data_IF_488568768642
#
_entry.id   IF_488568768642
#
_cell.length_a   1.000
_cell.length_b   1.000
_cell.length_c   1.000
_cell.angle_alpha   90.00
_cell.angle_beta   90.00
_cell.angle_gamma   90.00
#
_symmetry.space_group_name_H-M   'P 1'
#
loop_
_entity.id
_entity.type
_entity.pdbx_description
1 polymer ?
#
# COMPACT_ATOMS: atom_id res chain seq x y z
N UNK A 1 -9.33 -9.89 -13.03
CA UNK A 1 -9.56 -11.03 -11.69
C UNK A 1 -9.30 -9.63 -10.69
N UNK A 2 -10.22 -8.93 -10.06
CA UNK A 2 -9.76 -7.87 -8.91
C UNK A 2 -11.26 -8.14 -8.62
N UNK A 3 -12.12 -8.34 -7.61
CA UNK A 3 -13.44 -8.65 -7.36
C UNK A 3 -13.89 -9.72 -6.15
N UNK A 4 -12.98 -9.45 -5.44
CA UNK A 4 -12.47 -9.93 -3.81
C UNK A 4 -11.12 -8.84 -3.43
N UNK A 5 -11.79 -8.10 -2.40
CA UNK A 5 -11.16 -7.11 -1.89
C UNK A 5 -11.45 -6.40 -0.75
N UNK A 6 -12.51 -6.37 -0.71
CA UNK A 6 -14.16 -5.99 0.37
C UNK A 6 -15.17 -6.54 0.15
N UNK A 7 -15.55 -7.66 1.48
CA UNK A 7 -16.47 -7.93 1.76
C UNK A 7 -16.91 -9.34 2.64
N UNK A 8 -17.02 -9.13 4.23
CA UNK A 8 -18.48 -9.66 4.85
C UNK A 8 -18.14 -9.43 6.21
N UNK A 9 -19.06 -8.45 6.35
CA UNK A 9 -19.82 -8.58 7.98
C UNK A 9 -20.92 -7.39 8.30
N UNK A 10 -22.07 -8.01 7.29
CA UNK A 10 -23.02 -7.02 8.13
C UNK A 10 -24.45 -7.68 7.65
N UNK A 11 -24.85 -8.64 8.20
CA UNK A 11 -26.64 -9.04 8.96
C UNK A 11 -26.61 -9.28 10.34
N UNK A 12 -27.11 -8.93 11.19
CA UNK A 12 -28.55 -8.41 12.13
C UNK A 12 -28.94 -9.83 12.36
N UNK A 13 -29.60 -10.23 13.69
CA UNK A 13 -31.11 -10.06 14.62
C UNK A 13 -31.25 -9.87 15.69
N UNK A 14 -31.99 -9.20 16.26
CA UNK A 14 -32.60 -9.59 17.27
C UNK A 14 -32.99 -10.07 19.04
N UNK A 15 -33.16 -9.91 20.14
CA UNK A 15 -34.19 -9.10 20.95
C UNK A 15 -34.26 -9.15 21.92
N UNK A 16 -34.95 -8.64 22.90
CA UNK A 16 -35.61 -8.17 23.90
C UNK A 16 -35.51 -7.80 24.97
N UNK A 17 -36.64 -6.18 24.95
CA UNK A 17 -37.58 -5.51 25.67
C UNK A 17 -37.00 -5.25 27.65
N UNK A 18 -36.99 -4.00 27.87
CA UNK A 18 -37.68 -2.95 28.67
C UNK A 18 -37.96 -2.82 29.89
N UNK A 19 -38.37 -2.29 31.26
CA UNK A 19 -38.97 -0.07 30.70
C UNK A 19 -37.79 0.17 31.98
N UNK A 20 -38.07 1.34 32.30
CA UNK A 20 -38.63 2.76 31.84
C UNK A 20 -38.00 3.64 33.39
N UNK A 21 -37.94 4.68 32.71
CA UNK A 21 -38.54 5.96 33.62
C UNK A 21 -38.33 7.76 33.13
N UNK A 22 -39.17 8.15 32.62
CA UNK A 22 -39.20 9.67 32.53
C UNK A 22 -38.80 10.72 32.22
N UNK A 23 -38.51 11.88 31.36
CA UNK A 23 -38.62 13.07 31.91
C UNK A 23 -38.77 13.97 30.45
N UNK A 24 -39.74 15.01 30.38
CA UNK A 24 -40.17 15.66 29.47
C UNK A 24 -39.51 16.44 28.61
N UNK A 25 -39.35 17.07 27.52
CA UNK A 25 -39.10 18.20 27.00
C UNK A 25 -39.38 18.38 25.19
N UNK A 26 -40.41 19.30 25.43
CA UNK A 26 -40.97 19.66 24.05
C UNK A 26 -40.09 20.94 22.67
N UNK A 27 -40.16 21.03 21.80
CA UNK A 27 -40.53 22.07 20.32
C UNK A 27 -38.88 21.83 20.11
N UNK A 28 -38.83 22.36 19.19
CA UNK A 28 -39.50 22.56 17.74
C UNK A 28 -38.32 22.86 16.39
N UNK A 29 -38.93 22.01 15.01
CA UNK A 29 -38.38 22.77 13.80
C UNK A 29 -38.95 23.33 13.08
N UNK A 30 -38.42 24.55 12.52
CA UNK A 30 -39.23 24.77 11.46
C UNK A 30 -38.98 24.33 9.72
N UNK A 31 -39.46 23.84 8.78
CA UNK A 31 -39.31 23.49 7.43
C UNK A 31 -39.84 24.72 7.05
N UNK A 32 -39.32 25.45 5.99
CA UNK A 32 -39.65 26.47 4.62
C UNK A 32 -37.91 26.96 4.31
N UNK A 33 -37.88 26.91 2.99
CA UNK A 33 -38.35 26.51 1.80
C UNK A 33 -37.69 27.82 1.18
N UNK A 34 -37.78 27.25 -0.35
CA UNK A 34 -37.23 28.38 -1.17
C UNK A 34 -36.67 27.45 -2.69
N UNK A 35 -37.93 27.03 -3.85
CA UNK A 35 -37.33 27.02 -5.24
C UNK A 35 -36.93 28.08 -5.88
N UNK A 36 -36.06 28.06 -6.52
CA UNK A 36 -35.61 28.94 -7.31
C UNK A 36 -35.14 28.57 -8.83
N UNK A 37 -35.83 28.18 -9.87
CA UNK A 37 -35.41 27.65 -10.97
C UNK A 37 -35.39 29.36 -11.99
N UNK A 38 -34.35 29.61 -12.87
CA UNK A 38 -33.91 30.42 -14.04
C UNK A 38 -32.85 30.61 -14.42
N UNK A 39 -32.96 29.86 -15.63
CA UNK A 39 -32.09 29.36 -17.14
C UNK A 39 -31.64 31.73 -16.99
N UNK A 40 -30.33 31.10 -17.79
CA UNK A 40 -30.05 32.02 -19.11
C UNK A 40 -28.94 32.73 -19.42
N UNK A 41 -28.09 32.03 -19.87
CA UNK A 41 -26.87 33.13 -20.35
C UNK A 41 -25.76 32.26 -21.18
N UNK A 42 -26.48 32.32 -22.23
CA UNK A 42 -25.09 31.81 -23.51
C UNK A 42 -24.80 33.24 -24.26
N UNK A 43 -23.22 32.80 -24.11
CA UNK A 43 -22.46 34.06 -25.13
C UNK A 43 -20.92 33.23 -25.68
N UNK A 44 -21.21 32.34 -26.23
CA UNK A 44 -19.40 32.19 -26.94
C UNK A 44 -19.88 33.42 -28.03
N UNK A 45 -18.75 34.44 -27.57
CA UNK A 45 -17.94 34.95 -28.60
C UNK A 45 -16.66 35.47 -29.20
N UNK A 46 -16.23 34.74 -30.15
CA UNK A 46 -15.04 35.32 -31.04
C UNK A 46 -13.57 35.47 -30.07
N UNK A 47 -12.55 34.88 -30.34
CA UNK A 47 -11.43 35.48 -30.93
C UNK A 47 -11.28 34.37 -32.59
N UNK A 48 -11.06 34.92 -33.76
CA UNK A 48 -11.14 34.41 -34.31
C UNK A 48 -9.49 35.14 -35.27
N UNK A 49 -8.42 34.52 -36.02
CA UNK A 49 -7.73 35.06 -36.94
C UNK A 49 -6.68 35.47 -36.14
N UNK A 50 -4.91 35.33 -37.01
CA UNK A 50 -4.85 35.04 -38.23
C UNK A 50 -3.21 34.58 -37.65
N UNK A 51 -2.21 33.72 -38.34
CA UNK A 51 -1.69 33.83 -40.02
C UNK A 51 -0.72 32.72 -39.92
N UNK A 52 -1.05 31.32 -39.94
CA UNK A 52 -0.33 30.69 -41.97
C UNK A 52 1.48 31.08 -41.94
N UNK A 53 1.48 29.31 -42.23
CA UNK A 53 2.69 29.47 -43.02
C UNK A 53 3.61 28.18 -43.02
N UNK A 54 3.49 27.54 -44.60
CA UNK A 54 3.82 26.41 -45.13
C UNK A 54 4.89 25.65 -44.51
N UNK A 55 5.13 24.57 -44.32
CA UNK A 55 5.18 23.36 -45.38
C UNK A 55 6.66 23.40 -46.20
N UNK A 56 7.51 22.31 -46.08
CA UNK A 56 8.19 21.44 -47.42
C UNK A 56 9.06 20.07 -46.64
N UNK A 57 8.81 19.21 -47.33
CA UNK A 57 9.43 17.70 -47.52
C UNK A 57 10.86 17.81 -48.28
N UNK A 58 11.98 17.46 -47.77
CA UNK A 58 12.97 16.43 -48.80
C UNK A 58 13.47 15.16 -48.37
N UNK A 59 13.60 14.22 -49.83
CA UNK A 59 13.89 12.98 -49.26
C UNK A 59 15.12 13.03 -49.13
N UNK A 60 15.63 11.62 -48.34
CA UNK A 60 16.31 10.35 -48.69
C UNK A 60 18.15 10.48 -48.78
N UNK A 61 18.58 9.91 -48.30
CA UNK A 61 19.65 9.05 -48.40
C UNK A 61 20.25 8.13 -47.11
N UNK A 62 20.59 6.54 -47.27
CA UNK A 62 21.37 5.81 -46.01
C UNK A 62 22.28 6.15 -45.98
N UNK A 63 22.99 6.33 -44.52
CA UNK A 63 24.42 6.56 -44.71
C UNK A 63 25.13 5.94 -43.20
N UNK A 64 25.99 4.30 -43.04
CA UNK A 64 26.65 3.99 -42.38
C UNK A 64 26.89 4.01 -41.25
N UNK A 65 26.50 2.42 -40.34
CA UNK A 65 26.98 2.07 -39.60
C UNK A 65 28.58 2.53 -38.94
N UNK A 66 28.25 2.75 -37.47
CA UNK A 66 29.39 3.01 -36.70
C UNK A 66 28.83 2.34 -35.22
N UNK A 67 29.28 1.22 -34.96
CA UNK A 67 29.11 0.75 -33.29
C UNK A 67 30.19 1.03 -32.50
N UNK A 68 29.92 2.02 -31.06
CA UNK A 68 30.71 2.14 -30.53
C UNK A 68 29.97 0.69 -28.87
N UNK A 69 30.65 -0.05 -29.11
CA UNK A 69 30.78 -0.81 -28.02
C UNK A 69 30.77 -0.39 -26.57
N UNK A 70 30.39 0.41 -25.61
CA UNK A 70 30.70 0.77 -24.47
C UNK A 70 29.87 0.67 -23.59
N UNK A 71 30.92 -0.13 -22.95
CA UNK A 71 30.05 -0.84 -21.58
C UNK A 71 29.51 0.12 -20.60
N UNK A 72 28.04 0.15 -20.41
CA UNK A 72 27.44 0.51 -18.99
C UNK A 72 27.63 -0.20 -18.16
N UNK A 73 28.70 0.46 -17.46
CA UNK A 73 29.33 0.02 -15.91
C UNK A 73 28.10 0.22 -15.58
N UNK A 74 26.96 -1.03 -15.52
CA UNK A 74 26.19 -1.20 -13.76
C UNK A 74 27.07 0.02 -12.55
N UNK A 75 26.44 0.65 -11.90
CA UNK A 75 26.72 1.35 -10.78
C UNK A 75 26.84 -0.26 -10.17
N UNK A 76 27.96 -0.60 -9.43
CA UNK A 76 27.84 -1.40 -8.41
C UNK A 76 27.67 -1.00 -7.54
N UNK A 77 26.52 -1.25 -6.85
CA UNK A 77 26.00 -1.10 -5.71
C UNK A 77 27.32 -1.50 -4.62
N UNK A 78 27.98 -0.73 -4.03
CA UNK A 78 29.52 -0.77 -3.21
C UNK A 78 29.35 -1.66 -1.97
N UNK A 79 29.10 -3.08 -2.73
CA UNK A 79 29.39 -3.78 -1.49
C UNK A 79 29.85 -3.45 -0.75
N UNK A 80 29.36 -2.74 0.68
CA UNK A 80 29.97 -3.10 1.75
C UNK A 80 30.32 -4.13 2.14
N UNK A 81 32.18 -5.04 2.23
CA UNK A 81 32.33 -6.06 2.62
C UNK A 81 32.19 -6.21 4.32
N UNK A 82 31.38 -6.61 4.66
CA UNK A 82 31.12 -6.97 6.26
C UNK A 82 32.15 -7.79 6.35
N UNK A 83 33.38 -7.95 7.80
CA UNK A 83 33.98 -8.99 8.18
C UNK A 83 33.12 -9.96 7.79
N UNK A 84 34.09 -10.81 6.77
CA UNK A 84 33.83 -12.03 6.53
C UNK A 84 34.41 -13.46 8.03
N UNK A 85 33.34 -12.80 9.03
CA UNK A 85 33.14 -13.65 9.99
C UNK A 85 31.77 -14.55 9.91
N UNK A 86 31.14 -14.73 8.86
CA UNK A 86 30.32 -15.36 8.41
C UNK A 86 28.87 -16.36 8.96
N UNK A 87 28.42 -15.61 10.04
CA UNK A 87 27.37 -15.57 10.79
C UNK A 87 26.10 -14.82 10.42
N UNK A 88 25.94 -14.20 9.42
CA UNK A 88 24.85 -13.32 8.82
C UNK A 88 24.15 -14.11 7.88
N UNK A 89 23.13 -13.74 7.31
CA UNK A 89 22.24 -14.14 6.44
C UNK A 89 21.71 -13.68 5.38
N UNK A 90 21.08 -12.93 3.79
CA UNK A 90 20.81 -12.16 3.64
C UNK A 90 18.87 -11.75 3.95
N UNK A 91 19.18 -10.40 4.51
CA UNK A 91 17.66 -10.25 5.22
C UNK A 91 17.43 -9.42 4.63
N UNK A 92 15.95 -8.88 4.80
CA UNK A 92 14.51 -8.32 4.68
C UNK A 92 14.27 -7.27 5.55
N UNK A 93 13.72 -6.15 4.99
CA UNK A 93 12.57 -5.75 5.34
C UNK A 93 11.44 -5.72 5.24
N UNK A 94 10.04 -6.60 5.66
CA UNK A 94 8.78 -6.05 4.50
C UNK A 94 7.53 -5.58 4.89
N UNK A 95 7.16 -5.20 4.59
CA UNK A 95 6.12 -3.58 4.71
C UNK A 95 4.46 -4.72 4.68
N UNK A 96 3.43 -4.79 4.90
CA UNK A 96 2.18 -5.66 5.27
C UNK A 96 1.42 -4.61 6.35
N UNK A 97 0.18 -4.08 5.25
CA UNK A 97 -0.73 -3.05 6.16
C UNK A 97 -1.95 -4.18 6.61
N UNK A 98 -2.66 -4.02 7.51
CA UNK A 98 -3.75 -4.46 7.95
C UNK A 98 -4.85 -3.44 8.58
N UNK A 99 -5.89 -4.12 8.59
CA UNK A 99 -7.62 -3.11 8.94
C UNK A 99 -7.69 -2.92 10.30
N UNK A 100 -7.18 -2.97 11.04
CA UNK A 100 -7.04 -2.44 12.54
C UNK A 100 -6.29 -3.50 13.26
N UNK A 101 -5.83 -3.06 14.80
CA UNK A 101 -5.29 -3.04 16.27
C UNK A 101 -5.36 -4.42 16.29
N UNK A 102 -6.36 -5.32 16.61
CA UNK A 102 -6.45 -6.89 16.62
C UNK A 102 -5.97 -7.19 15.85
N UNK A 103 -6.18 -7.08 14.17
CA UNK A 103 -5.56 -7.89 13.18
C UNK A 103 -4.26 -7.96 13.26
N UNK A 104 -3.52 -6.78 13.27
CA UNK A 104 -1.96 -6.24 13.31
C UNK A 104 -1.31 -7.05 14.80
N UNK A 105 -2.28 -7.07 16.03
CA UNK A 105 -1.30 -7.56 16.91
C UNK A 105 -1.40 -9.57 16.49
N UNK A 106 -2.24 -9.68 15.81
CA UNK A 106 -3.07 -11.31 16.09
C UNK A 106 -1.57 -12.14 14.66
N UNK A 107 -1.57 -11.09 13.73
CA UNK A 107 -0.59 -11.14 12.44
C UNK A 107 0.84 -11.57 12.78
N UNK A 108 1.19 -10.12 13.58
CA UNK A 108 2.39 -9.94 14.12
C UNK A 108 2.85 -11.08 15.08
N UNK A 109 1.79 -11.69 16.55
CA UNK A 109 2.34 -13.13 17.45
C UNK A 109 2.23 -14.14 16.87
N UNK A 110 1.59 -14.59 15.64
CA UNK A 110 1.50 -15.31 15.01
C UNK A 110 2.68 -15.88 13.67
N UNK A 111 3.41 -14.64 13.22
CA UNK A 111 4.21 -14.37 12.76
C UNK A 111 5.76 -14.28 13.51
N UNK A 112 5.89 -14.32 14.48
CA UNK A 112 6.97 -14.41 15.37
C UNK A 112 6.97 -16.22 15.90
N UNK A 113 5.55 -16.55 16.20
CA UNK A 113 5.54 -17.92 16.61
C UNK A 113 5.76 -18.85 15.84
N UNK A 114 5.95 -18.68 14.22
CA UNK A 114 6.40 -19.73 13.33
C UNK A 114 7.35 -19.74 13.05
N UNK A 115 8.26 -18.81 13.51
CA UNK A 115 9.54 -18.22 13.45
C UNK A 115 10.02 -17.64 12.25
N UNK A 116 8.92 -17.33 11.61
CA UNK A 116 8.88 -16.81 9.90
C UNK A 116 9.56 -15.12 9.95
N UNK A 117 9.92 -14.30 11.23
CA UNK A 117 10.32 -13.11 11.47
C UNK A 117 10.91 -12.99 13.00
N UNK A 118 12.36 -12.34 13.16
CA UNK A 118 12.66 -12.07 14.03
C UNK A 118 12.12 -10.92 15.15
N UNK A 119 11.47 -10.50 14.09
CA UNK A 119 10.87 -8.62 15.07
C UNK A 119 9.73 -8.31 13.96
N UNK A 120 8.22 -7.37 14.71
CA UNK A 120 7.37 -6.87 13.87
C UNK A 120 7.53 -5.78 14.74
N UNK A 121 7.57 -4.31 13.92
CA UNK A 121 6.78 -3.23 14.38
C UNK A 121 5.71 -2.91 14.15
N UNK A 122 4.85 -2.25 14.66
CA UNK A 122 3.75 -2.01 14.34
C UNK A 122 3.63 -0.33 14.57
N UNK A 123 3.10 0.47 13.12
CA UNK A 123 2.55 1.46 13.23
C UNK A 123 1.62 1.94 13.08
N UNK A 124 0.44 2.10 14.02
CA UNK A 124 -1.06 2.35 14.30
C UNK A 124 -0.87 3.94 13.72
N UNK A 125 -2.84 4.13 12.61
CA UNK A 125 -3.13 5.19 12.60
C UNK A 125 -2.53 5.56 11.75
N UNK A 126 -2.53 5.10 10.68
CA UNK A 126 -1.99 4.96 9.28
C UNK A 126 -3.35 5.59 8.34
N UNK A 127 -3.26 5.87 7.36
CA UNK A 127 -3.87 5.91 6.52
C UNK A 127 -3.92 5.74 5.18
N UNK A 128 -4.45 5.02 4.44
CA UNK A 128 -4.15 4.33 3.06
C UNK A 128 -4.82 4.86 2.08
N UNK A 129 -4.45 5.30 1.16
CA UNK A 129 -5.16 5.70 -0.38
C UNK A 129 -5.00 5.32 -1.53
N UNK A 130 -6.02 4.54 -2.15
CA UNK A 130 -6.06 3.96 -3.31
C UNK A 130 -7.03 4.14 -4.45
N UNK A 131 -6.89 3.73 -5.61
CA UNK A 131 -7.95 3.52 -5.95
C UNK A 131 -8.52 2.31 -6.66
N UNK A 132 -9.80 1.89 -6.19
CA UNK A 132 -10.80 0.90 -6.47
C UNK A 132 -12.29 1.33 -6.76
N UNK A 133 -12.40 0.41 -7.83
CA UNK A 133 -13.85 -0.10 -8.46
C UNK A 133 -14.39 1.44 -9.11
N UNK A 134 -13.24 2.34 -9.74
CA UNK A 134 -13.49 3.40 -9.94
C UNK A 134 -13.35 4.67 -9.39
N UNK A 135 -13.27 4.86 -7.99
CA UNK A 135 -13.29 5.71 -6.96
C UNK A 135 -12.02 5.85 -5.94
N UNK A 136 -11.51 6.60 -5.84
CA UNK A 136 -10.58 7.00 -4.59
C UNK A 136 -10.81 6.58 -3.42
N UNK A 137 -10.99 5.47 -2.31
CA UNK A 137 -10.88 5.09 -1.60
C UNK A 137 -9.81 5.63 -0.71
N UNK A 138 -10.15 5.39 0.79
CA UNK A 138 -9.44 6.12 1.79
C UNK A 138 -9.61 5.17 3.31
N UNK A 139 -8.42 4.18 3.77
CA UNK A 139 -9.50 3.97 5.26
C UNK A 139 -8.16 3.49 6.18
N UNK A 140 -8.54 3.53 7.25
CA UNK A 140 -7.82 3.21 8.52
C UNK A 140 -6.77 1.94 8.62
N UNK A 141 -5.83 2.18 8.60
CA UNK A 141 -5.28 0.71 8.75
C UNK A 141 -3.71 1.22 9.99
N UNK A 142 -3.13 -0.12 10.37
CA UNK A 142 -1.60 -0.17 10.89
C UNK A 142 -0.63 -0.90 9.59
N UNK A 143 0.70 -0.18 10.00
CA UNK A 143 1.33 -0.59 9.00
C UNK A 143 2.67 -1.62 9.99
N UNK A 144 2.58 -2.81 9.65
CA UNK A 144 4.04 -3.76 10.09
C UNK A 144 4.60 -3.83 9.12
N UNK A 145 6.10 -3.47 10.62
CA UNK A 145 7.40 -3.39 9.55
C UNK A 145 8.10 -4.23 10.61
N UNK A 146 8.09 -5.60 9.42
CA UNK A 146 8.94 -7.27 9.75
C UNK A 146 10.50 -7.12 9.19
N UNK A 147 11.23 -7.97 9.93
CA UNK A 147 12.39 -8.28 9.47
C UNK A 147 12.72 -9.56 9.92
N UNK A 148 13.06 -10.31 8.87
CA UNK A 148 13.37 -11.38 8.85
C UNK A 148 14.34 -11.70 7.19
N UNK A 149 15.00 -13.29 7.38
CA UNK A 149 15.58 -13.61 6.04
C UNK A 149 14.73 -13.58 4.56
N UNK A 150 15.40 -13.07 4.01
CA UNK A 150 15.27 -13.08 2.34
C UNK A 150 14.35 -14.60 1.62
N UNK A 151 15.36 -15.43 2.61
CA UNK A 151 14.56 -16.95 2.27
C UNK A 151 13.71 -17.25 2.75
N UNK A 152 12.64 -16.42 3.60
CA UNK A 152 11.48 -16.63 4.38
C UNK A 152 10.30 -15.24 3.32
N UNK A 153 10.99 -14.89 2.78
CA UNK A 153 9.73 -13.84 1.83
C UNK A 153 8.45 -14.84 1.39
N UNK A 154 8.79 -16.27 0.34
CA UNK A 154 7.63 -16.10 0.16
C UNK A 154 6.73 -17.38 1.57
N UNK A 155 7.15 -17.72 2.10
CA UNK A 155 6.45 -18.47 3.28
C UNK A 155 5.97 -17.66 4.40
N UNK A 156 6.60 -16.02 4.69
CA UNK A 156 5.98 -15.39 5.33
C UNK A 156 4.87 -14.78 4.53
N UNK A 157 4.63 -14.69 3.30
CA UNK A 157 3.88 -14.12 2.27
C UNK A 157 2.65 -15.18 2.27
N UNK A 158 2.76 -16.42 2.27
CA UNK A 158 1.82 -17.36 2.67
C UNK A 158 0.89 -17.22 4.07
N UNK A 159 1.64 -17.39 4.73
CA UNK A 159 1.35 -16.91 6.14
C UNK A 159 0.15 -15.69 6.39
N UNK A 160 1.11 -14.86 5.75
CA UNK A 160 -0.02 -13.59 5.82
C UNK A 160 -1.27 -13.47 4.88
N UNK A 161 -1.23 -14.10 4.07
CA UNK A 161 -2.68 -14.33 2.89
C UNK A 161 -3.70 -15.51 4.07
N UNK A 162 -2.82 -16.40 4.13
CA UNK A 162 -3.96 -17.65 4.79
C UNK A 162 -4.71 -16.79 6.49
N UNK A 163 -3.99 -15.70 6.86
CA UNK A 163 -4.34 -15.17 8.07
C UNK A 163 -4.79 -13.46 8.05
N UNK A 164 -5.29 -13.37 7.14
CA UNK A 164 -5.28 -11.52 6.76
C UNK A 164 -6.71 -11.58 6.10
N UNK A 165 -7.63 -10.41 6.15
CA UNK A 165 -9.01 -10.10 6.34
C UNK A 165 -9.32 -10.00 4.54
N UNK A 166 -8.04 -9.10 4.14
CA UNK A 166 -8.04 -9.00 2.73
C UNK A 166 -8.00 -10.01 1.75
N UNK A 167 -8.36 -9.90 0.53
CA UNK A 167 -8.32 -11.48 -0.19
C UNK A 167 -6.80 -11.11 -1.26
N UNK A 168 -6.18 -9.90 -1.31
CA UNK A 168 -4.79 -9.11 -1.73
C UNK A 168 -3.89 -8.70 -0.45
N UNK A 169 -3.76 -8.94 -0.02
CA UNK A 169 -3.07 -8.07 1.22
C UNK A 169 -1.69 -7.79 0.70
N UNK A 170 -1.17 -6.15 1.44
CA UNK A 170 0.45 -5.72 0.53
C UNK A 170 1.13 -6.80 1.55
N UNK A 171 1.85 -7.27 0.92
CA UNK A 171 3.54 -7.34 1.25
C UNK A 171 4.15 -7.31 0.02
N UNK A 172 5.40 -6.32 0.76
CA UNK A 172 6.57 -6.25 0.02
C UNK A 172 7.76 -5.97 0.62
N UNK A 173 8.87 -6.12 -0.21
CA UNK A 173 10.12 -6.12 0.76
C UNK A 173 11.24 -5.45 0.08
N UNK A 174 11.91 -4.80 1.39
CA UNK A 174 12.93 -3.99 1.29
C UNK A 174 14.42 -4.93 1.44
N UNK A 175 15.36 -4.71 0.80
CA UNK A 175 16.80 -5.24 1.04
C UNK A 175 17.34 -4.80 1.88
N UNK A 176 18.05 -5.35 3.49
CA UNK A 176 18.69 -5.14 4.13
C UNK A 176 20.37 -5.38 3.60
N UNK A 177 20.85 -3.64 3.65
CA UNK A 177 22.96 -3.57 2.97
C UNK A 177 23.53 -3.67 4.13
N UNK A 178 22.85 -3.47 5.09
CA UNK A 178 24.38 -3.67 6.50
C UNK A 178 22.97 -3.53 7.48
N UNK A 179 24.32 -2.86 8.76
CA UNK A 179 23.75 -2.60 9.94
C UNK A 179 24.42 -3.40 11.55
N UNK A 180 24.08 -3.21 12.49
CA UNK A 180 24.77 -3.98 13.63
C UNK A 180 25.40 -5.54 13.29
N UNK A 181 26.07 -6.09 13.04
CA UNK A 181 26.40 -7.64 12.53
C UNK A 181 25.84 -8.10 13.67
N UNK A 182 25.67 -8.27 15.23
CA UNK A 182 25.06 -8.33 16.40
C UNK A 182 23.94 -8.57 16.10
N UNK A 183 23.04 -7.31 15.40
CA UNK A 183 21.39 -7.31 15.14
C UNK A 183 21.14 -8.57 14.04
N UNK A 184 22.18 -8.45 13.14
CA UNK A 184 21.90 -9.57 11.73
C UNK A 184 22.04 -10.88 12.21
N UNK A 185 22.85 -11.17 12.73
CA UNK A 185 23.17 -12.87 13.68
C UNK A 185 21.73 -12.99 14.41
N UNK A 186 21.46 -12.03 15.38
CA UNK A 186 20.03 -12.47 15.94
C UNK A 186 18.92 -12.58 14.75
N UNK A 187 18.57 -11.76 13.82
CA UNK A 187 17.74 -12.45 12.88
C UNK A 187 17.97 -13.22 12.66
N UNK A 188 19.33 -13.53 11.95
CA UNK A 188 19.46 -15.34 11.69
C UNK A 188 19.29 -16.46 12.51
N UNK A 189 19.14 -16.46 13.84
CA UNK A 189 19.27 -17.38 14.82
C UNK A 189 17.69 -17.22 15.66
N UNK A 190 17.08 -16.27 15.67
CA UNK A 190 15.63 -15.81 15.55
C UNK A 190 14.70 -16.82 14.79
N UNK A 191 14.93 -16.81 13.64
CA UNK A 191 13.70 -17.17 12.67
C UNK A 191 14.36 -18.86 11.97
N UNK A 192 13.48 -19.62 11.70
CA UNK A 192 14.01 -20.99 11.36
C UNK A 192 14.76 -20.72 10.27
N UNK A 193 15.37 -21.99 9.28
CA UNK A 193 15.70 -22.23 8.37
C UNK A 193 15.39 -21.83 6.78
#
# INVERSE_FOLDING_TARGET
MASALCNRASSIVSSTIIPASTSVRRRRLPLVGAICVLTFGLTNLSYSLLKTGCAQSIHFAPFLRSKPRGNSTGRTFHSVKMDAGGNTVPSIVVYVTVPNKESGKKLAESIIREKLAACVNRVPGIESVYHWQGEIQTDSEELLIIKTRQSLLEPLTEHVKANHEYDTPEVIALPILGGSVQYLEWIKNSTRD
#
